data_IF_749016011063
#
_entry.id   IF_749016011063
#
_cell.length_a   1.000
_cell.length_b   1.000
_cell.length_c   1.000
_cell.angle_alpha   90.00
_cell.angle_beta   90.00
_cell.angle_gamma   90.00
#
_symmetry.space_group_name_H-M   'P 1'
#
loop_
_entity.id
_entity.type
_entity.pdbx_description
1 polymer ?
#
# COMPACT_ATOMS: atom_id res chain seq x y z
N UNK A 1 -8.39 -16.02 3.68
CA UNK A 1 -8.55 -17.24 3.15
C UNK A 1 -7.56 -16.70 1.56
N UNK A 2 -6.29 -17.21 1.06
CA UNK A 2 -5.45 -16.93 0.13
C UNK A 2 -5.93 -17.68 -1.24
N UNK A 3 -7.30 -17.33 -1.64
CA UNK A 3 -7.81 -17.78 -2.88
C UNK A 3 -7.21 -17.50 -4.16
N UNK A 4 -6.57 -16.51 -4.63
CA UNK A 4 -6.14 -15.91 -5.15
C UNK A 4 -4.32 -15.89 -5.85
N UNK A 5 -3.97 -16.33 -6.68
CA UNK A 5 -2.20 -16.36 -6.83
C UNK A 5 -1.86 -15.23 -6.69
N UNK A 6 -2.23 -14.25 -7.25
CA UNK A 6 -1.65 -12.49 -6.80
C UNK A 6 -2.02 -12.44 -5.04
N UNK A 7 -2.74 -12.84 -4.40
CA UNK A 7 -2.62 -13.05 -2.53
C UNK A 7 -1.33 -14.12 -2.16
N UNK A 8 -1.29 -15.29 -3.12
CA UNK A 8 -0.26 -16.32 -2.54
C UNK A 8 1.09 -15.42 -2.73
N UNK A 9 1.13 -14.75 -3.84
CA UNK A 9 2.33 -13.96 -4.16
C UNK A 9 3.05 -12.59 -3.01
N UNK A 10 2.11 -12.25 -2.76
CA UNK A 10 1.82 -11.01 -1.88
C UNK A 10 2.56 -12.15 -0.76
N UNK A 11 1.95 -13.08 0.31
CA UNK A 11 2.15 -13.40 1.11
C UNK A 11 3.78 -14.01 1.31
N UNK A 12 4.18 -14.52 0.09
CA UNK A 12 5.44 -14.99 0.03
C UNK A 12 6.49 -14.30 0.09
N UNK A 13 6.05 -12.24 -0.85
CA UNK A 13 7.07 -11.17 -0.70
C UNK A 13 7.50 -10.94 1.15
N UNK A 14 6.02 -11.32 1.56
CA UNK A 14 6.49 -10.80 2.83
C UNK A 14 7.10 -11.41 3.54
N UNK A 15 7.33 -13.21 3.43
CA UNK A 15 8.19 -14.00 3.83
C UNK A 15 9.76 -13.62 3.24
N UNK A 16 9.83 -13.46 2.23
CA UNK A 16 10.85 -12.99 2.09
C UNK A 16 11.62 -11.70 2.61
N UNK A 17 10.88 -10.58 3.22
CA UNK A 17 11.46 -9.47 3.78
C UNK A 17 10.71 -8.37 3.44
N UNK A 18 10.02 -8.56 2.23
CA UNK A 18 8.98 -6.72 1.51
C UNK A 18 8.13 -6.68 2.48
N UNK A 19 8.11 -5.44 2.66
CA UNK A 19 7.07 -4.85 3.27
C UNK A 19 6.11 -4.24 2.01
N UNK A 20 4.71 -3.42 2.89
CA UNK A 20 3.43 -3.03 1.71
C UNK A 20 4.17 -1.98 1.18
N UNK A 21 4.25 -1.73 -0.09
CA UNK A 21 5.06 -0.09 -0.66
C UNK A 21 4.24 0.70 -0.35
N UNK A 22 2.98 0.92 0.21
CA UNK A 22 3.09 2.09 0.46
C UNK A 22 3.43 2.74 1.83
N UNK A 23 4.02 1.66 2.82
CA UNK A 23 4.90 1.75 3.35
C UNK A 23 6.42 2.77 3.83
N UNK A 24 6.96 2.64 2.22
CA UNK A 24 8.08 2.99 1.80
C UNK A 24 7.91 4.59 2.48
N UNK A 25 9.69 5.15 2.41
CA UNK A 25 9.39 6.09 3.14
C UNK A 25 9.51 7.45 2.42
N UNK A 26 9.46 7.25 1.38
CA UNK A 26 9.54 8.05 0.14
C UNK A 26 8.14 8.24 -0.81
N UNK A 27 7.32 7.52 -0.03
CA UNK A 27 5.87 7.27 -0.61
C UNK A 27 4.54 8.13 -0.95
N UNK A 28 5.11 9.28 0.20
CA UNK A 28 4.30 10.65 -0.22
C UNK A 28 4.79 11.51 -1.19
N UNK A 29 6.33 11.35 -2.43
CA UNK A 29 6.08 11.67 -3.55
C UNK A 29 5.36 10.88 -4.69
N UNK A 30 4.58 9.99 -4.25
CA UNK A 30 3.56 9.24 -5.23
C UNK A 30 2.78 9.31 -5.58
N UNK A 31 2.45 9.05 -3.43
CA UNK A 31 0.68 8.39 -3.26
C UNK A 31 0.19 9.78 -2.36
N UNK A 32 -0.93 10.03 -2.52
CA UNK A 32 -1.64 10.82 -1.07
C UNK A 32 -2.22 9.57 -0.13
N UNK A 33 -2.09 9.52 1.76
CA UNK A 33 -3.09 8.79 2.14
C UNK A 33 -4.19 9.68 2.66
N UNK A 34 -5.37 9.48 2.56
CA UNK A 34 -6.71 10.22 3.42
C UNK A 34 -6.98 9.38 4.34
N UNK A 35 -6.24 9.88 5.40
CA UNK A 35 -6.27 9.23 7.09
C UNK A 35 -7.48 9.60 8.17
N UNK A 36 -8.60 10.45 7.35
CA UNK A 36 -9.33 10.47 7.96
C UNK A 36 -10.99 9.44 7.34
N UNK A 37 -10.34 8.57 6.05
CA UNK A 37 -10.92 8.17 5.65
C UNK A 37 -10.60 6.26 5.73
N UNK A 38 -9.55 6.32 7.33
CA UNK A 38 -9.06 4.82 7.29
C UNK A 38 -9.56 4.67 8.66
N UNK A 39 -10.47 3.99 9.04
CA UNK A 39 -10.69 3.38 9.99
C UNK A 39 -9.60 3.07 11.34
N UNK A 40 -9.79 3.85 12.21
CA UNK A 40 -8.91 3.88 13.38
C UNK A 40 -7.95 2.51 13.45
N UNK A 41 -8.46 1.59 13.78
CA UNK A 41 -7.68 0.32 14.01
C UNK A 41 -6.79 -0.21 12.82
N UNK A 42 -6.60 0.07 12.00
CA UNK A 42 -6.11 0.31 10.84
C UNK A 42 -5.00 1.68 10.81
N UNK A 43 -4.97 2.91 11.08
CA UNK A 43 -4.15 3.82 10.70
C UNK A 43 -2.89 3.33 10.83
N UNK A 44 -2.00 2.31 12.22
CA UNK A 44 -0.93 1.94 12.07
C UNK A 44 -0.46 1.36 10.70
N UNK A 45 -1.00 0.93 10.13
CA UNK A 45 -0.64 -0.09 8.97
C UNK A 45 -0.12 0.79 7.96
N UNK A 46 -0.71 2.28 7.57
CA UNK A 46 -0.10 2.86 6.74
C UNK A 46 0.57 3.88 6.85
N UNK A 47 0.88 4.13 8.53
CA UNK A 47 2.33 3.92 8.75
C UNK A 47 3.92 4.60 7.96
N UNK A 48 4.50 5.13 7.44
CA UNK A 48 5.36 5.46 6.65
C UNK A 48 6.80 4.02 8.27
N UNK A 49 7.76 3.35 7.08
CA UNK A 49 8.75 2.75 7.34
C UNK A 49 9.44 4.15 7.77
N UNK A 50 10.64 3.66 8.78
CA UNK A 50 11.75 4.49 8.47
C UNK A 50 13.06 4.07 7.70
N UNK A 51 13.52 5.07 7.24
CA UNK A 51 14.16 4.88 6.57
C UNK A 51 15.70 4.00 6.70
N UNK A 52 16.23 3.92 8.27
CA UNK A 52 16.85 2.90 8.79
C UNK A 52 16.60 1.23 8.64
N UNK A 53 15.31 1.18 8.42
CA UNK A 53 14.70 -0.24 8.79
C UNK A 53 14.37 -1.07 7.35
N UNK A 54 14.12 0.16 5.99
CA UNK A 54 13.75 -0.60 4.76
C UNK A 54 14.97 -0.31 3.83
N UNK A 55 15.25 -0.95 2.89
CA UNK A 55 16.27 0.10 2.10
C UNK A 55 15.35 -0.21 0.39
N UNK A 56 15.78 0.82 -0.30
CA UNK A 56 14.61 1.27 -1.54
C UNK A 56 15.63 0.17 -2.90
N UNK A 57 15.30 -0.80 -2.86
CA UNK A 57 15.87 -1.51 -3.86
C UNK A 57 15.02 -1.11 -5.87
N UNK A 58 14.28 -0.38 -5.88
CA UNK A 58 13.41 -0.22 -7.12
C UNK A 58 12.33 1.21 -6.91
N UNK A 59 12.69 1.82 -8.09
CA UNK A 59 11.58 2.83 -8.58
C UNK A 59 10.06 2.23 -7.79
N UNK A 60 8.91 3.33 -7.79
CA UNK A 60 7.79 3.27 -6.84
C UNK A 60 6.87 2.23 -7.79
N UNK A 61 6.48 1.47 -7.95
CA UNK A 61 6.01 1.01 -9.21
C UNK A 61 4.24 0.52 -8.02
N UNK A 62 3.35 1.10 -9.10
CA UNK A 62 2.36 1.31 -8.65
C UNK A 62 0.70 0.31 -9.08
N UNK A 63 2.07 -0.50 -9.75
CA UNK A 63 1.17 -2.20 -9.74
C UNK A 63 1.99 -3.07 -8.88
N UNK A 64 2.73 -3.20 -7.71
CA UNK A 64 3.38 -3.89 -7.04
C UNK A 64 2.34 -4.72 -6.51
N UNK A 65 2.81 -5.78 -6.81
CA UNK A 65 1.43 -6.92 -5.34
C UNK A 65 1.78 -6.41 -3.64
N UNK A 66 2.59 -5.52 -3.64
CA UNK A 66 2.60 -5.47 -2.22
C UNK A 66 1.88 -3.89 -1.76
N UNK A 67 1.02 -3.20 -2.88
CA UNK A 67 0.87 -2.32 -2.51
C UNK A 67 -0.76 -2.51 -2.32
N UNK A 68 -1.21 -1.81 -1.68
CA UNK A 68 -2.13 -1.60 -1.06
C UNK A 68 -3.56 -1.12 -1.99
N UNK A 69 -5.15 -1.46 -2.23
CA UNK A 69 -5.83 -1.32 -3.24
C UNK A 69 -6.19 0.07 -2.82
N UNK A 70 -6.56 1.06 -3.64
CA UNK A 70 -7.25 2.44 -3.43
C UNK A 70 -7.97 2.20 -1.84
N UNK A 71 -8.62 1.48 -1.52
CA UNK A 71 -10.09 1.26 -0.38
C UNK A 71 -9.99 0.49 0.80
N UNK A 72 -8.32 -0.02 0.69
CA UNK A 72 -8.38 -1.02 1.80
C UNK A 72 -8.47 -0.26 3.13
N UNK A 73 -9.26 -0.84 3.98
CA UNK A 73 -9.78 -0.16 5.23
C UNK A 73 -10.05 0.93 5.69
N UNK A 74 -10.63 1.36 4.41
CA UNK A 74 -11.70 2.31 4.40
C UNK A 74 -12.64 2.07 5.54
N UNK A 75 -13.73 3.58 6.09
CA UNK A 75 -14.27 3.75 7.15
C UNK A 75 -15.35 2.92 6.72
N UNK A 76 -16.00 3.12 5.38
CA UNK A 76 -17.51 2.37 5.01
C UNK A 76 -17.05 1.62 3.52
N UNK A 77 -15.89 1.22 2.96
CA UNK A 77 -15.64 0.33 2.43
C UNK A 77 -15.60 0.83 0.33
N UNK A 78 -16.59 1.95 0.71
CA UNK A 78 -16.25 2.76 -0.70
C UNK A 78 -15.48 4.23 -0.68
N UNK A 79 -15.18 4.63 0.62
CA UNK A 79 -14.00 5.63 0.67
C UNK A 79 -12.14 5.08 0.14
N UNK A 80 -12.30 6.45 -0.28
CA UNK A 80 -10.83 5.85 -1.53
C UNK A 80 -10.01 6.56 -0.02
N UNK A 81 -8.43 6.07 0.46
CA UNK A 81 -7.57 5.73 1.15
C UNK A 81 -6.41 6.38 0.40
N UNK A 82 -5.68 5.33 -0.35
CA UNK A 82 -4.83 5.80 -1.34
C UNK A 82 -5.28 6.77 -2.80
N UNK A 83 -4.32 7.29 -3.09
CA UNK A 83 -4.77 7.90 -4.35
C UNK A 83 -3.32 8.46 -5.12
N UNK A 84 -2.63 8.05 -6.60
CA UNK A 84 -2.17 8.44 -6.68
C UNK A 84 -1.88 9.92 -6.94
N UNK A 85 -0.47 10.82 -7.38
CA UNK A 85 -0.25 11.87 -7.73
C UNK A 85 -0.06 12.05 -8.79
N UNK A 86 0.17 11.24 -9.59
CA UNK A 86 0.11 11.25 -11.24
C UNK A 86 -1.70 10.27 -11.66
N UNK A 87 -2.33 11.37 -12.45
CA UNK A 87 -3.74 11.93 -12.95
C UNK A 87 -3.83 10.34 -13.77
N UNK A 88 -2.73 9.88 -14.68
CA UNK A 88 -2.99 8.91 -15.57
C UNK A 88 -3.08 7.61 -14.24
N UNK A 89 -2.41 7.47 -13.44
CA UNK A 89 -2.11 6.08 -12.63
C UNK A 89 -3.72 5.88 -11.98
N UNK A 90 -4.50 4.41 -12.28
CA UNK A 90 -5.27 3.64 -11.65
C UNK A 90 -4.96 2.68 -10.86
N UNK A 91 -4.77 2.79 -9.43
CA UNK A 91 -5.02 1.86 -8.91
C UNK A 91 -5.73 0.84 -8.96
N UNK A 92 -4.57 -0.71 -8.44
CA UNK A 92 -6.40 -1.74 -8.43
C UNK A 92 -6.11 -2.06 -7.18
N UNK A 93 -7.31 -3.03 -6.95
CA UNK A 93 -7.10 -3.95 -6.35
C UNK A 93 -6.49 -5.12 -6.35
N UNK A 94 -5.79 -5.79 -5.47
CA UNK A 94 -5.52 -7.22 -5.52
C UNK A 94 -6.22 -8.35 -5.88
#
# INVERSE_FOLDING_TARGET
ECYSFATRVHEIMHAIGFFHHHNRPDRDEYLRINWDNISDVHKNDFKKLSAYKVKILAPFDYKSVMLYGPREFGKQGYQIVLSPHKISVVLKRL
#
